data_IF_320686092777
#
_entry.id   IF_320686092777
#
_cell.length_a   1.000
_cell.length_b   1.000
_cell.length_c   1.000
_cell.angle_alpha   90.00
_cell.angle_beta   90.00
_cell.angle_gamma   90.00
#
_symmetry.space_group_name_H-M   'P 1'
#
loop_
_entity.id
_entity.type
_entity.pdbx_description
1 polymer ?
#
# COMPACT_ATOMS: atom_id res chain seq x y z
N UNK A 1 -7.27 46.08 11.13
CA UNK A 1 -7.76 44.58 10.34
C UNK A 1 -7.02 44.12 9.47
N UNK A 2 -5.96 44.28 9.37
CA UNK A 2 -5.02 42.95 8.45
C UNK A 2 -4.44 41.97 9.05
N UNK A 3 -4.11 42.30 10.42
CA UNK A 3 -3.74 41.37 11.91
C UNK A 3 -4.10 39.89 11.95
N UNK A 4 -5.42 40.15 11.88
CA UNK A 4 -6.87 39.12 12.60
C UNK A 4 -6.93 38.02 10.96
N UNK A 5 -6.56 38.85 9.68
CA UNK A 5 -6.55 37.87 8.87
C UNK A 5 -5.50 37.01 8.64
N UNK A 6 -4.19 37.44 9.30
CA UNK A 6 -3.17 36.12 8.94
C UNK A 6 -3.16 35.30 10.14
N UNK A 7 -4.27 35.43 11.27
CA UNK A 7 -4.18 34.19 12.18
C UNK A 7 -5.38 33.69 12.27
N UNK A 8 -6.36 33.88 11.16
CA UNK A 8 -7.29 32.71 10.11
C UNK A 8 -6.29 31.94 9.51
N UNK A 9 -5.24 32.14 8.80
CA UNK A 9 -4.38 31.60 7.86
C UNK A 9 -3.08 30.76 8.47
N UNK A 10 -2.93 31.26 9.82
CA UNK A 10 -1.57 29.88 10.15
C UNK A 10 -2.63 28.70 11.29
N UNK A 11 -3.21 28.39 11.33
CA UNK A 11 -3.89 27.17 11.73
C UNK A 11 -4.32 25.89 10.54
N UNK A 12 -2.76 25.65 10.12
CA UNK A 12 -2.34 24.64 9.50
C UNK A 12 -3.30 23.62 10.44
N UNK A 13 -4.78 22.91 10.25
CA UNK A 13 -5.24 22.38 11.13
C UNK A 13 -4.37 20.78 11.47
N UNK A 14 -4.05 20.70 12.24
CA UNK A 14 -2.91 19.34 12.37
C UNK A 14 -3.31 18.41 12.29
N UNK A 15 -4.96 17.87 12.04
CA UNK A 15 -5.34 16.76 11.27
C UNK A 15 -5.30 16.56 10.11
N UNK A 16 -5.83 17.94 9.21
CA UNK A 16 -5.21 17.75 7.45
C UNK A 16 -3.91 17.61 7.77
N UNK A 17 -2.78 17.80 8.21
CA UNK A 17 -1.64 17.85 7.98
C UNK A 17 -1.24 16.31 8.37
N UNK A 18 -1.83 15.47 9.60
CA UNK A 18 -1.40 14.21 9.66
C UNK A 18 -2.48 13.38 8.52
N UNK A 19 -3.57 13.66 7.85
CA UNK A 19 -4.67 13.45 7.13
C UNK A 19 -3.51 13.20 5.69
N UNK A 20 -2.72 14.26 5.07
CA UNK A 20 -1.97 13.98 4.31
C UNK A 20 -0.66 13.66 3.89
N UNK A 21 0.09 13.39 5.25
CA UNK A 21 0.98 12.39 5.88
C UNK A 21 0.64 11.22 5.68
N UNK A 22 -0.64 10.69 6.45
CA UNK A 22 -0.83 9.14 5.95
C UNK A 22 -1.38 9.39 4.56
N UNK A 23 -2.22 9.68 3.90
CA UNK A 23 -2.17 9.33 2.48
C UNK A 23 -0.88 9.81 1.69
N UNK A 24 -0.47 11.08 1.73
CA UNK A 24 0.52 11.16 0.60
C UNK A 24 2.24 10.55 1.04
N UNK A 25 2.46 10.32 2.20
CA UNK A 25 3.71 10.29 2.85
C UNK A 25 3.63 8.27 2.99
N UNK A 26 3.09 7.95 4.12
CA UNK A 26 3.09 6.47 4.57
C UNK A 26 2.02 5.76 3.40
N UNK A 27 0.71 6.23 2.82
CA UNK A 27 -0.05 5.04 1.94
C UNK A 27 0.82 4.91 0.93
N UNK A 28 1.35 6.30 0.32
CA UNK A 28 2.10 5.91 -1.22
C UNK A 28 3.69 5.10 -0.79
N UNK A 29 4.12 5.49 -0.19
CA UNK A 29 5.06 4.84 0.56
C UNK A 29 5.45 3.54 0.18
N UNK A 30 4.03 3.05 0.92
CA UNK A 30 3.83 1.40 1.61
C UNK A 30 3.01 0.94 0.32
N UNK A 31 2.51 1.66 -0.41
CA UNK A 31 2.23 0.73 -1.89
C UNK A 31 3.22 0.38 -3.09
N UNK A 32 4.04 1.51 -3.04
CA UNK A 32 5.07 1.36 -4.26
C UNK A 32 6.52 0.73 -3.33
N UNK A 33 6.13 -0.31 -2.16
CA UNK A 33 6.77 -0.79 -1.41
C UNK A 33 6.75 -2.22 -1.82
N UNK A 34 4.89 -2.31 -1.70
CA UNK A 34 4.24 -3.84 -1.84
C UNK A 34 4.47 -4.31 -3.07
N UNK A 35 4.62 -3.66 -4.28
CA UNK A 35 4.74 -4.35 -5.61
C UNK A 35 6.33 -5.44 -5.82
N UNK A 36 7.82 -4.70 -5.09
CA UNK A 36 8.62 -5.56 -5.10
C UNK A 36 8.90 -6.14 -3.77
N UNK A 37 7.80 -6.18 -3.07
CA UNK A 37 7.43 -7.48 -2.13
C UNK A 37 6.92 -8.26 -2.41
N UNK A 38 5.77 -8.07 -2.87
CA UNK A 38 5.15 -9.23 -3.74
C UNK A 38 5.69 -9.77 -4.96
N UNK A 39 6.55 -9.29 -5.21
CA UNK A 39 7.57 -10.14 -6.68
C UNK A 39 8.77 -10.59 -5.58
N UNK A 40 8.97 -10.76 -4.70
CA UNK A 40 9.63 -11.41 -3.75
C UNK A 40 9.06 -12.84 -3.66
N UNK A 41 7.79 -12.45 -2.95
CA UNK A 41 7.04 -13.21 -1.91
C UNK A 41 6.56 -14.36 -2.86
N UNK A 42 6.36 -14.13 -4.28
CA UNK A 42 5.88 -14.64 -5.40
C UNK A 42 7.26 -15.89 -5.47
N UNK A 43 8.31 -15.32 -5.65
CA UNK A 43 9.49 -16.09 -6.10
C UNK A 43 10.19 -17.08 -5.21
N UNK A 44 9.88 -16.48 -3.87
CA UNK A 44 10.73 -17.27 -2.57
C UNK A 44 9.23 -18.92 -2.39
N UNK A 45 7.93 -18.17 -2.74
CA UNK A 45 7.38 -19.12 -2.86
C UNK A 45 7.31 -20.30 -3.93
N UNK A 46 7.47 -20.06 -4.72
CA UNK A 46 7.65 -20.53 -6.38
C UNK A 46 8.85 -21.47 -6.08
N UNK A 47 10.15 -21.24 -5.22
CA UNK A 47 11.12 -21.79 -5.19
C UNK A 47 11.12 -22.84 -3.80
N UNK A 48 10.14 -22.21 -2.88
CA UNK A 48 10.10 -23.21 -1.85
C UNK A 48 9.04 -24.03 -2.68
N UNK A 49 8.52 -24.12 -3.18
CA UNK A 49 7.33 -24.82 -3.60
C UNK A 49 8.37 -26.07 -4.46
N UNK A 50 9.10 -25.60 -5.02
CA UNK A 50 9.94 -26.63 -6.04
C UNK A 50 10.86 -27.50 -5.56
N UNK A 51 11.74 -26.41 -3.92
CA UNK A 51 12.11 -27.39 -3.28
C UNK A 51 11.84 -28.88 -2.50
N UNK A 52 10.55 -28.14 -2.05
CA UNK A 52 9.81 -29.31 -1.45
C UNK A 52 9.56 -30.25 -1.85
N UNK A 53 10.30 -31.48 -1.26
CA UNK A 53 9.82 -32.61 -1.19
C UNK A 53 8.66 -33.35 -0.84
N UNK A 54 7.99 -32.92 0.27
CA UNK A 54 6.87 -33.38 0.86
C UNK A 54 5.62 -32.79 0.83
N UNK A 55 4.14 -33.02 0.41
CA UNK A 55 3.32 -32.62 0.33
C UNK A 55 2.63 -31.74 1.07
N UNK A 56 3.06 -31.94 2.36
CA UNK A 56 2.46 -30.77 3.57
C UNK A 56 3.04 -29.59 3.16
N UNK A 57 4.67 -29.40 2.72
CA UNK A 57 5.46 -27.91 2.20
C UNK A 57 4.65 -27.60 1.33
N UNK A 58 4.21 -27.94 0.61
CA UNK A 58 4.07 -27.84 -0.98
C UNK A 58 2.51 -27.13 -1.06
N UNK A 59 1.68 -27.70 0.10
CA UNK A 59 0.75 -26.69 0.30
C UNK A 59 0.70 -25.76 1.08
N UNK A 60 1.50 -25.28 2.33
CA UNK A 60 1.76 -24.24 2.88
C UNK A 60 2.29 -23.08 1.84
N UNK A 61 3.29 -23.47 0.63
CA UNK A 61 3.58 -22.96 -0.21
C UNK A 61 2.42 -22.05 -1.11
N UNK A 62 1.92 -23.29 -1.79
CA UNK A 62 1.00 -22.55 -2.64
C UNK A 62 -0.44 -21.72 -1.61
N UNK A 63 -0.80 -22.22 -0.46
CA UNK A 63 -1.13 -21.13 0.14
C UNK A 63 -0.66 -19.87 0.44
N UNK A 64 0.32 -19.64 0.49
CA UNK A 64 1.00 -18.24 0.86
C UNK A 64 1.26 -17.93 -0.64
N UNK A 65 1.71 -18.61 -1.63
CA UNK A 65 1.30 -18.00 -3.16
C UNK A 65 -0.50 -17.16 -3.10
N UNK A 66 -0.92 -17.90 -2.75
CA UNK A 66 -2.60 -17.02 -3.08
C UNK A 66 -2.63 -16.25 -2.25
N UNK A 67 -2.28 -16.03 -1.21
CA UNK A 67 -2.19 -14.91 -0.77
C UNK A 67 -1.45 -13.99 -0.65
N UNK A 68 -0.08 -14.13 -1.04
CA UNK A 68 0.31 -12.50 -1.41
C UNK A 68 -0.16 -12.73 -2.85
N UNK A 69 -0.80 -13.35 -3.89
CA UNK A 69 -1.72 -12.46 -4.98
C UNK A 69 -2.46 -11.74 -4.55
N UNK A 70 -3.27 -12.36 -3.73
CA UNK A 70 -4.90 -11.71 -2.77
C UNK A 70 -4.39 -9.98 -2.37
N UNK A 71 -3.46 -9.62 -1.76
CA UNK A 71 -2.89 -8.81 -1.21
C UNK A 71 -2.50 -7.83 -2.00
N UNK A 72 -1.65 -8.97 -3.10
CA UNK A 72 -1.11 -7.67 -4.45
C UNK A 72 -2.47 -6.94 -5.23
N UNK A 73 -3.27 -8.47 -5.62
CA UNK A 73 -5.00 -7.06 -6.10
C UNK A 73 -5.19 -6.28 -5.53
N UNK A 74 -5.66 -6.68 -4.17
CA UNK A 74 -5.81 -5.49 -3.28
C UNK A 74 -5.30 -4.03 -3.24
N UNK A 75 -3.97 -4.36 -2.91
CA UNK A 75 -3.08 -3.09 -3.05
C UNK A 75 -3.21 -2.09 -4.80
N UNK A 76 -3.51 -3.12 -6.01
CA UNK A 76 -3.21 -2.36 -7.13
C UNK A 76 -4.85 -2.12 -7.19
N UNK A 77 -6.12 -2.49 -6.46
CA UNK A 77 -6.96 -1.64 -6.34
C UNK A 77 -7.04 -0.82 -5.51
N UNK A 78 -6.57 -0.84 -4.15
CA UNK A 78 -6.42 0.83 -3.66
C UNK A 78 -5.30 1.90 -4.39
N UNK A 79 -4.49 1.35 -5.16
CA UNK A 79 -3.50 2.78 -6.34
C UNK A 79 -4.67 3.43 -7.19
N UNK A 80 -5.36 1.78 -7.91
CA UNK A 80 -6.63 2.57 -8.99
C UNK A 80 -7.29 3.81 -7.93
N UNK A 81 -7.91 3.42 -7.13
CA UNK A 81 -9.13 3.96 -6.22
C UNK A 81 -8.13 5.32 -5.96
N UNK A 82 -7.25 5.31 -5.05
CA UNK A 82 -6.07 6.33 -5.29
C UNK A 82 -6.29 7.87 -6.39
N UNK A 83 -5.88 6.86 -6.98
CA UNK A 83 -5.73 7.74 -8.85
C UNK A 83 -6.88 8.43 -9.27
N UNK A 84 -7.98 7.32 -9.14
CA UNK A 84 -9.36 7.91 -9.17
C UNK A 84 -9.77 9.39 -8.94
N UNK A 85 -9.78 8.84 -6.89
CA UNK A 85 -9.84 10.03 -5.92
C UNK A 85 -8.88 11.20 -6.56
N UNK A 86 -7.75 11.24 -6.46
CA UNK A 86 -7.02 12.27 -7.04
C UNK A 86 -7.43 12.81 -8.14
N UNK A 87 -8.21 12.20 -9.24
CA UNK A 87 -8.70 12.78 -10.37
C UNK A 87 -10.42 13.53 -10.58
N UNK A 88 -10.70 13.20 -9.38
CA UNK A 88 -12.62 13.86 -9.03
C UNK A 88 -12.17 14.84 -8.28
N UNK A 89 -11.09 15.88 -7.14
CA UNK A 89 -10.71 16.20 -6.42
C UNK A 89 -9.72 17.52 -7.17
N UNK A 90 -9.17 17.35 -8.03
CA UNK A 90 -8.18 17.97 -9.20
C UNK A 90 -9.49 18.82 -10.15
#
# INVERSE_FOLDING_TARGET
MKAWIMLAQGAVNPFESLENFLTNSVFSGLLSLVTPLAAIGIVVSALGMYLSTEEHNRDKFKKALISTIIITIICFIAKGMILWLESQFK
#
